data_IF_686961240523
#
_entry.id   IF_686961240523
#
_cell.length_a   1.000
_cell.length_b   1.000
_cell.length_c   1.000
_cell.angle_alpha   90.00
_cell.angle_beta   90.00
_cell.angle_gamma   90.00
#
_symmetry.space_group_name_H-M   'P 1'
#
loop_
_entity.id
_entity.type
_entity.pdbx_description
1 polymer ?
#
# COMPACT_ATOMS: atom_id res chain seq x y z
N UNK A 1 30.90 -44.96 -18.61
CA UNK A 1 32.08 -44.42 -19.74
C UNK A 1 31.94 -43.25 -20.04
N UNK A 2 32.35 -41.77 -19.56
CA UNK A 2 33.40 -40.88 -20.01
C UNK A 2 33.03 -40.21 -21.13
N UNK A 3 32.50 -38.75 -21.51
CA UNK A 3 33.31 -37.56 -20.44
C UNK A 3 32.46 -36.39 -20.68
N UNK A 4 32.81 -35.65 -19.48
CA UNK A 4 32.71 -34.13 -19.18
C UNK A 4 32.83 -33.33 -19.78
N UNK A 5 32.91 -32.03 -20.76
CA UNK A 5 33.54 -30.83 -21.36
C UNK A 5 32.53 -29.80 -20.43
N UNK A 6 32.59 -29.06 -19.59
CA UNK A 6 31.97 -27.48 -18.61
C UNK A 6 33.20 -26.77 -19.59
N UNK A 7 32.78 -25.42 -19.64
CA UNK A 7 33.58 -24.04 -20.38
C UNK A 7 32.22 -23.00 -19.88
N UNK A 8 32.30 -22.55 -18.75
CA UNK A 8 32.92 -21.08 -18.18
C UNK A 8 32.32 -20.27 -18.86
N UNK A 9 32.01 -19.33 -18.03
CA UNK A 9 30.93 -17.76 -18.29
C UNK A 9 32.46 -16.81 -17.87
N UNK A 10 32.86 -16.35 -19.38
CA UNK A 10 33.93 -15.10 -19.64
C UNK A 10 33.88 -14.48 -20.68
N UNK A 11 32.56 -14.09 -21.12
CA UNK A 11 32.72 -13.65 -22.96
C UNK A 11 31.21 -12.72 -23.27
N UNK A 12 31.05 -11.69 -22.36
CA UNK A 12 29.75 -10.93 -22.69
C UNK A 12 29.92 -9.37 -21.85
N UNK A 13 31.05 -8.97 -22.00
CA UNK A 13 31.52 -7.35 -21.16
C UNK A 13 32.54 -6.53 -22.00
N UNK A 14 32.32 -7.04 -23.27
CA UNK A 14 33.36 -5.89 -24.30
C UNK A 14 32.64 -5.33 -25.65
N UNK A 15 31.56 -5.44 -25.60
CA UNK A 15 30.85 -4.52 -26.82
C UNK A 15 29.40 -3.08 -26.51
N UNK A 16 29.83 -2.56 -26.12
CA UNK A 16 29.57 -0.95 -26.31
C UNK A 16 29.56 0.34 -25.65
N UNK A 17 31.27 0.61 -25.65
CA UNK A 17 31.67 1.89 -25.65
C UNK A 17 32.15 2.30 -27.18
N UNK A 18 31.89 3.41 -27.87
CA UNK A 18 32.27 4.32 -28.51
C UNK A 18 32.47 3.56 -30.10
N UNK A 19 31.31 4.30 -31.00
CA UNK A 19 31.67 5.32 -31.58
C UNK A 19 30.54 6.38 -32.22
N UNK A 20 31.28 7.90 -31.65
CA UNK A 20 30.30 8.86 -32.44
C UNK A 20 31.09 9.11 -33.45
N UNK A 21 30.10 9.26 -34.61
CA UNK A 21 30.05 10.89 -35.24
C UNK A 21 29.57 10.48 -36.66
N UNK A 22 28.69 11.84 -36.57
CA UNK A 22 28.17 12.37 -38.41
C UNK A 22 27.28 11.63 -38.70
N UNK A 23 26.26 12.11 -38.75
CA UNK A 23 25.66 12.42 -40.01
C UNK A 23 24.34 13.51 -39.61
N UNK A 24 24.32 14.76 -39.90
CA UNK A 24 23.89 16.08 -40.04
C UNK A 24 22.40 16.14 -41.11
N UNK A 25 21.23 15.87 -40.61
CA UNK A 25 19.96 15.56 -40.97
C UNK A 25 19.20 17.21 -40.29
N UNK A 26 19.23 18.24 -41.31
CA UNK A 26 18.53 19.40 -41.04
C UNK A 26 16.67 18.98 -40.86
N UNK A 27 16.39 19.48 -40.28
CA UNK A 27 15.02 19.28 -39.24
C UNK A 27 14.21 21.09 -39.70
N UNK A 28 13.06 20.87 -40.64
CA UNK A 28 12.71 22.39 -41.35
C UNK A 28 12.24 23.11 -40.09
N UNK A 29 12.34 24.48 -40.02
CA UNK A 29 12.11 25.80 -39.61
C UNK A 29 10.54 25.30 -38.88
N UNK A 30 10.04 25.70 -37.78
CA UNK A 30 8.68 25.63 -37.27
C UNK A 30 8.52 26.77 -36.93
N UNK A 31 7.80 27.64 -37.69
CA UNK A 31 7.62 29.31 -37.53
C UNK A 31 7.26 29.22 -36.07
N UNK A 32 7.65 30.52 -35.22
CA UNK A 32 7.60 31.25 -34.55
C UNK A 32 6.01 31.76 -34.52
N UNK A 33 5.15 30.91 -34.27
CA UNK A 33 3.54 31.81 -34.07
C UNK A 33 3.51 32.49 -32.71
N UNK A 34 3.51 34.11 -33.24
CA UNK A 34 2.98 35.04 -31.71
C UNK A 34 1.40 34.60 -31.51
N UNK A 35 2.18 34.52 -29.88
CA UNK A 35 1.13 34.18 -29.44
C UNK A 35 0.38 35.70 -29.10
N UNK A 36 -0.88 35.71 -28.90
CA UNK A 36 -1.60 37.34 -29.17
C UNK A 36 -1.61 37.66 -27.57
N UNK A 37 -0.74 38.71 -27.50
CA UNK A 37 -1.14 39.91 -26.34
C UNK A 37 -2.77 40.48 -25.92
N UNK A 38 -3.25 39.37 -25.20
CA UNK A 38 -4.37 40.12 -24.54
C UNK A 38 -5.54 38.76 -23.53
N UNK A 39 -5.62 39.12 -22.10
CA UNK A 39 -6.28 40.31 -21.60
C UNK A 39 -6.06 40.53 -20.22
N UNK A 40 -5.98 41.76 -19.68
CA UNK A 40 -5.79 42.51 -18.41
C UNK A 40 -6.59 41.93 -17.45
N UNK A 41 -5.91 41.44 -16.09
CA UNK A 41 -7.00 40.99 -14.47
C UNK A 41 -8.00 42.02 -14.28
N UNK A 42 -9.07 42.04 -14.06
CA UNK A 42 -9.48 43.05 -13.71
C UNK A 42 -8.99 43.40 -12.11
N UNK A 43 -8.90 44.76 -11.85
CA UNK A 43 -8.79 44.84 -10.33
C UNK A 43 -9.47 44.33 -9.69
N UNK A 44 -9.26 43.63 -8.50
CA UNK A 44 -10.08 42.99 -7.54
C UNK A 44 -10.15 44.22 -5.99
N UNK A 45 -10.95 45.63 -6.14
CA UNK A 45 -11.12 46.18 -4.74
C UNK A 45 -11.11 45.20 -3.82
N UNK A 46 -10.03 45.69 -2.58
CA UNK A 46 -10.21 45.29 -1.38
C UNK A 46 -11.69 45.15 -0.60
N UNK A 47 -12.26 44.28 -1.02
CA UNK A 47 -13.86 43.46 -0.23
C UNK A 47 -13.19 42.40 0.94
N UNK A 48 -12.92 42.73 1.98
CA UNK A 48 -12.65 41.87 3.01
C UNK A 48 -13.68 41.16 3.53
N UNK A 49 -14.20 40.06 2.69
CA UNK A 49 -15.52 39.66 2.64
C UNK A 49 -15.40 37.70 3.07
N UNK A 50 -16.23 37.53 4.00
CA UNK A 50 -16.17 35.83 4.44
C UNK A 50 -15.84 34.66 3.51
N UNK A 51 -15.40 34.77 2.31
CA UNK A 51 -14.37 34.08 1.46
C UNK A 51 -13.46 33.62 2.11
N UNK A 52 -12.41 34.43 2.77
CA UNK A 52 -11.20 33.92 3.22
C UNK A 52 -11.09 32.92 4.41
N UNK A 53 -12.34 32.79 5.05
CA UNK A 53 -12.68 31.60 6.12
C UNK A 53 -13.27 30.44 5.33
N UNK A 54 -13.64 30.52 4.68
CA UNK A 54 -13.81 28.84 3.68
C UNK A 54 -12.91 28.85 2.91
N UNK A 55 -12.05 29.56 2.03
CA UNK A 55 -11.14 29.56 1.60
C UNK A 55 -9.86 28.30 2.41
N UNK A 56 -9.87 28.89 3.72
CA UNK A 56 -8.54 27.77 4.40
C UNK A 56 -9.03 26.68 5.18
N UNK A 57 -10.50 26.46 4.99
CA UNK A 57 -10.81 24.76 5.62
C UNK A 57 -10.21 23.67 4.73
N UNK A 58 -9.49 22.70 4.90
CA UNK A 58 -8.88 21.87 4.26
C UNK A 58 -7.14 22.17 3.47
N UNK A 59 -6.55 23.35 4.36
CA UNK A 59 -5.31 23.94 3.60
C UNK A 59 -4.58 22.93 4.56
N UNK A 60 -4.02 22.11 4.04
CA UNK A 60 -2.97 21.39 4.92
C UNK A 60 -1.79 21.96 4.77
N UNK A 61 -1.32 22.23 5.97
CA UNK A 61 -0.01 22.89 6.77
C UNK A 61 1.02 22.28 7.60
N UNK A 62 0.26 20.93 7.98
CA UNK A 62 1.17 19.99 8.72
C UNK A 62 0.54 18.60 9.01
N UNK A 63 1.29 17.25 8.55
CA UNK A 63 0.82 16.37 9.33
C UNK A 63 1.01 15.87 10.68
N UNK A 64 1.89 17.30 11.24
CA UNK A 64 2.30 16.11 12.71
C UNK A 64 1.41 16.48 13.59
N UNK A 65 0.55 16.03 14.75
CA UNK A 65 -0.30 16.16 15.20
C UNK A 65 0.11 17.93 16.00
N UNK A 66 0.97 18.48 16.65
CA UNK A 66 1.65 19.24 17.54
C UNK A 66 1.49 20.54 16.48
N UNK A 67 1.62 20.17 15.16
CA UNK A 67 1.70 21.33 14.40
C UNK A 67 0.30 22.09 13.31
N UNK A 68 -0.34 21.07 13.42
CA UNK A 68 -2.14 20.97 13.27
C UNK A 68 -2.28 22.40 13.62
N UNK A 69 -3.07 22.62 12.78
CA UNK A 69 -4.04 24.65 12.67
C UNK A 69 -5.13 24.04 12.49
N UNK A 70 -6.62 25.16 12.53
CA UNK A 70 -7.70 25.20 12.51
C UNK A 70 -7.68 24.89 11.00
N UNK A 71 -7.01 25.11 9.76
CA UNK A 71 -6.93 25.07 8.71
C UNK A 71 -6.79 23.88 7.80
N UNK A 72 -6.43 23.16 8.68
CA UNK A 72 -5.52 21.70 7.92
C UNK A 72 -6.91 20.65 8.63
N UNK A 73 -8.20 21.37 9.42
CA UNK A 73 -9.28 20.49 9.43
C UNK A 73 -10.29 20.40 8.14
N UNK A 74 -10.22 19.34 7.57
CA UNK A 74 -11.05 18.72 6.92
C UNK A 74 -12.75 18.32 7.00
N UNK A 75 -13.42 18.79 5.98
CA UNK A 75 -15.05 18.15 6.14
C UNK A 75 -14.79 17.07 5.07
N UNK A 76 -15.01 15.92 5.36
CA UNK A 76 -15.11 14.76 4.36
C UNK A 76 -16.58 14.11 4.49
N UNK A 77 -17.31 14.52 4.96
CA UNK A 77 -19.24 14.05 5.30
C UNK A 77 -19.55 13.97 3.86
N UNK A 78 -19.55 12.47 3.69
CA UNK A 78 -20.81 11.72 2.54
C UNK A 78 -20.04 12.24 1.07
N UNK A 79 -18.72 12.84 1.15
CA UNK A 79 -18.00 13.58 -0.55
C UNK A 79 -17.43 11.55 -0.93
N UNK A 80 -17.16 11.53 -2.05
CA UNK A 80 -16.47 10.72 -2.47
C UNK A 80 -15.51 10.93 -2.75
N UNK A 81 -14.97 11.89 -3.00
CA UNK A 81 -13.35 12.35 -2.88
C UNK A 81 -13.49 13.47 -2.32
N UNK A 82 -12.25 13.68 -1.11
CA UNK A 82 -11.43 14.82 -1.19
C UNK A 82 -10.28 15.23 -1.67
N UNK A 83 -9.94 16.98 -2.07
CA UNK A 83 -8.92 17.11 -2.74
C UNK A 83 -8.69 18.54 -1.45
N UNK A 84 -7.53 18.20 -0.77
CA UNK A 84 -7.08 18.72 0.36
C UNK A 84 -5.80 19.64 -0.74
N UNK A 85 -6.01 20.82 -0.35
CA UNK A 85 -4.90 22.09 -0.83
C UNK A 85 -3.75 22.34 -0.11
N UNK A 86 -2.95 21.40 -0.50
CA UNK A 86 -1.27 21.86 0.16
C UNK A 86 -1.13 22.77 0.27
N UNK A 87 -0.67 23.37 1.88
CA UNK A 87 0.35 24.90 1.25
C UNK A 87 1.48 25.10 0.45
N UNK A 88 1.65 25.74 -0.13
CA UNK A 88 2.84 26.16 -1.31
C UNK A 88 4.25 25.93 -0.41
N UNK A 89 4.33 26.28 0.99
CA UNK A 89 5.60 26.16 1.80
C UNK A 89 5.39 24.47 1.73
N UNK A 90 4.66 23.55 2.04
CA UNK A 90 5.06 22.09 1.69
C UNK A 90 5.07 21.65 0.59
N UNK A 91 5.07 22.54 -0.84
CA UNK A 91 5.54 21.71 -1.70
C UNK A 91 7.04 21.98 -2.53
N UNK A 92 7.92 21.03 -2.76
CA UNK A 92 8.94 21.44 -3.33
C UNK A 92 8.90 21.64 -4.88
N UNK A 93 9.07 22.75 -5.32
CA UNK A 93 9.29 23.41 -6.77
C UNK A 93 9.14 22.60 -7.48
N UNK A 94 9.47 20.97 -7.56
CA UNK A 94 9.39 20.47 -8.60
C UNK A 94 8.51 19.27 -8.64
N UNK A 95 7.66 19.25 -8.78
CA UNK A 95 6.47 18.62 -8.54
C UNK A 95 5.76 18.99 -9.91
N UNK A 96 6.44 18.49 -11.16
CA UNK A 96 5.63 18.16 -12.49
C UNK A 96 4.33 17.25 -12.22
N UNK A 97 3.35 17.92 -11.90
CA UNK A 97 1.92 17.10 -11.72
C UNK A 97 0.76 17.86 -11.25
N UNK A 98 -0.38 17.27 -11.59
CA UNK A 98 -1.27 18.07 -10.76
C UNK A 98 -1.42 18.35 -10.13
N UNK A 99 -1.74 19.40 -9.28
CA UNK A 99 -1.69 19.82 -7.56
C UNK A 99 -3.13 19.16 -6.87
N UNK A 100 -3.76 18.40 -7.52
CA UNK A 100 -4.87 17.87 -7.20
C UNK A 100 -5.21 16.25 -6.85
N UNK A 101 -4.41 16.23 -5.50
CA UNK A 101 -4.59 14.85 -4.43
C UNK A 101 -5.73 14.68 -4.71
N UNK A 102 -6.13 13.52 -5.16
CA UNK A 102 -7.70 12.63 -4.68
C UNK A 102 -7.87 12.03 -3.41
N UNK A 103 -7.79 11.95 -2.25
CA UNK A 103 -7.97 10.96 -1.39
C UNK A 103 -9.11 10.25 -1.59
N UNK A 104 -9.62 9.22 -1.07
CA UNK A 104 -10.68 7.89 -1.20
C UNK A 104 -10.86 7.25 -0.12
N UNK A 105 -12.02 7.46 0.35
CA UNK A 105 -12.15 6.50 1.61
C UNK A 105 -12.47 4.76 1.15
N UNK A 106 -12.83 4.80 0.13
CA UNK A 106 -12.70 3.19 -0.29
C UNK A 106 -12.98 3.31 -2.28
N UNK A 107 -12.49 2.07 -2.92
CA UNK A 107 -12.74 1.75 -4.24
C UNK A 107 -14.44 2.31 -4.34
N UNK A 108 -14.93 3.29 -4.58
CA UNK A 108 -16.20 4.33 -5.41
C UNK A 108 -16.92 4.47 -4.19
N UNK A 109 -17.07 4.23 -2.63
CA UNK A 109 -17.28 4.92 -1.42
C UNK A 109 -17.25 6.09 -1.45
N UNK A 110 -18.59 6.98 -0.71
CA UNK A 110 -18.64 8.07 -0.30
C UNK A 110 -17.47 8.10 1.33
N UNK A 111 -16.95 8.61 1.70
CA UNK A 111 -16.74 9.10 3.10
C UNK A 111 -18.00 8.57 4.11
N UNK A 112 -18.31 8.13 5.01
CA UNK A 112 -19.07 7.88 5.95
C UNK A 112 -19.50 9.88 6.74
N UNK A 113 -21.31 9.39 6.85
CA UNK A 113 -22.02 11.02 7.82
C UNK A 113 -20.72 10.90 8.99
N UNK A 114 -20.47 12.48 8.99
CA UNK A 114 -19.69 12.78 10.17
C UNK A 114 -18.31 12.85 9.60
N UNK A 115 -17.79 12.42 8.51
CA UNK A 115 -16.28 12.61 9.01
C UNK A 115 -16.00 14.02 8.56
N UNK A 116 -15.21 14.20 10.05
CA UNK A 116 -14.68 15.74 9.75
C UNK A 116 -13.45 15.63 10.85
N UNK A 117 -12.25 16.21 10.02
CA UNK A 117 -11.05 16.34 11.18
C UNK A 117 -9.90 16.69 10.42
N UNK A 118 -8.89 15.84 10.81
CA UNK A 118 -7.23 16.16 10.43
C UNK A 118 -6.55 14.83 9.84
N UNK A 119 -6.04 15.12 9.00
CA UNK A 119 -4.92 14.47 8.11
C UNK A 119 -3.58 14.25 8.87
N UNK A 120 -3.13 13.20 8.93
CA UNK A 120 -1.82 13.48 9.98
C UNK A 120 -0.83 11.95 9.83
N UNK A 121 0.61 11.82 10.12
CA UNK A 121 1.26 11.15 9.35
C UNK A 121 1.48 10.21 10.97
N UNK A 122 0.92 8.69 10.68
CA UNK A 122 0.93 7.77 12.19
C UNK A 122 2.35 6.90 11.59
N UNK A 123 2.91 6.99 12.43
CA UNK A 123 4.06 5.91 12.77
C UNK A 123 3.76 4.71 13.96
N UNK A 124 3.76 3.43 13.64
CA UNK A 124 3.73 2.63 14.90
C UNK A 124 4.96 2.95 15.93
N UNK A 125 4.50 2.76 16.86
CA UNK A 125 5.07 3.00 18.23
C UNK A 125 6.38 1.77 18.69
N UNK A 126 5.80 0.78 18.14
CA UNK A 126 6.28 -0.58 18.59
C UNK A 126 7.49 -1.08 17.25
N UNK A 127 8.83 -1.28 17.70
CA UNK A 127 9.67 -1.61 16.75
C UNK A 127 9.57 -0.82 15.50
N UNK A 128 9.32 0.19 14.61
CA UNK A 128 8.46 -0.01 13.58
C UNK A 128 9.69 0.45 12.28
N UNK A 129 9.24 -0.93 11.68
CA UNK A 129 10.14 -0.81 10.62
C UNK A 129 10.30 0.65 9.87
N UNK A 130 11.22 1.18 8.97
CA UNK A 130 12.26 2.20 8.46
C UNK A 130 10.86 3.13 7.90
N UNK A 131 10.27 1.86 7.05
CA UNK A 131 9.53 2.06 5.95
C UNK A 131 7.84 1.85 6.36
N UNK A 132 7.74 1.90 7.77
CA UNK A 132 6.42 1.69 7.98
C UNK A 132 5.86 3.41 8.62
N UNK A 133 4.67 3.15 8.50
CA UNK A 133 4.04 4.44 8.81
C UNK A 133 3.16 5.10 7.53
N UNK A 134 2.02 5.83 8.10
CA UNK A 134 1.08 6.30 7.06
C UNK A 134 0.49 7.51 7.28
N UNK A 135 -0.35 8.43 6.38
CA UNK A 135 -1.00 8.79 6.44
C UNK A 135 -2.37 8.32 6.54
N UNK A 136 -3.31 9.21 8.08
CA UNK A 136 -4.52 8.50 8.60
C UNK A 136 -5.67 9.57 8.67
N UNK A 137 -6.51 9.41 9.36
CA UNK A 137 -7.72 10.11 9.35
C UNK A 137 -8.21 10.63 10.53
N UNK A 138 -7.80 11.30 11.41
CA UNK A 138 -8.67 11.66 12.78
C UNK A 138 -10.17 12.04 12.80
N UNK A 139 -10.74 11.47 13.31
CA UNK A 139 -12.13 12.04 13.24
C UNK A 139 -12.06 12.99 14.53
N UNK A 140 -12.27 14.54 14.22
CA UNK A 140 -12.48 15.24 15.17
C UNK A 140 -13.82 16.35 14.72
N UNK A 141 -14.75 16.37 15.27
CA UNK A 141 -15.76 17.24 15.21
C UNK A 141 -15.60 18.59 15.05
N UNK A 142 -14.50 19.38 15.45
CA UNK A 142 -14.57 20.69 15.56
C UNK A 142 -13.32 21.29 14.76
N UNK A 143 -12.61 22.25 14.40
CA UNK A 143 -11.60 22.59 13.93
C UNK A 143 -10.43 22.84 14.65
N UNK A 144 -10.65 22.38 15.96
CA UNK A 144 -9.94 22.88 17.24
C UNK A 144 -8.78 21.16 16.86
N UNK A 145 -7.62 21.89 17.25
CA UNK A 145 -6.43 20.84 17.17
C UNK A 145 -6.14 20.56 18.62
N UNK A 146 -6.63 21.32 19.24
CA UNK A 146 -5.88 20.51 20.80
C UNK A 146 -7.03 19.26 21.83
N UNK A 147 -8.35 18.91 20.48
CA UNK A 147 -8.96 17.59 20.30
C UNK A 147 -8.68 16.75 19.87
N UNK A 148 -7.24 17.05 19.17
CA UNK A 148 -6.89 15.63 18.07
C UNK A 148 -6.93 14.41 19.17
N UNK A 149 -6.55 14.72 20.22
CA UNK A 149 -5.76 13.86 21.10
C UNK A 149 -7.53 13.04 21.64
N UNK A 150 -8.23 13.74 21.50
CA UNK A 150 -9.60 13.05 21.73
C UNK A 150 -10.33 12.51 20.91
N UNK A 151 -10.22 12.42 19.35
CA UNK A 151 -10.51 11.88 18.20
C UNK A 151 -9.98 10.66 18.02
N UNK A 152 -10.69 10.20 17.02
CA UNK A 152 -10.81 8.42 16.82
C UNK A 152 -10.38 8.34 15.59
N UNK A 153 -9.38 7.13 14.87
CA UNK A 153 -9.31 7.05 13.28
C UNK A 153 -10.39 6.89 12.51
N UNK A 154 -10.29 7.12 11.27
CA UNK A 154 -11.43 6.91 11.12
C UNK A 154 -11.22 5.58 9.99
N UNK A 155 -12.29 4.46 10.35
CA UNK A 155 -12.63 2.86 10.26
C UNK A 155 -12.83 2.46 9.22
N UNK A 156 -12.20 1.91 8.32
CA UNK A 156 -12.63 1.50 7.03
C UNK A 156 -13.47 0.02 7.30
N UNK A 157 -15.00 0.56 7.02
CA UNK A 157 -15.88 -0.40 6.93
C UNK A 157 -15.81 -1.88 6.93
N UNK A 158 -15.00 -2.30 5.91
CA UNK A 158 -14.32 -3.30 5.39
C UNK A 158 -14.09 -4.04 6.02
N UNK A 159 -12.62 -3.90 6.68
CA UNK A 159 -11.77 -4.45 7.53
C UNK A 159 -12.05 -4.23 8.74
N UNK A 160 -12.75 -3.15 9.42
CA UNK A 160 -12.53 -2.46 10.63
C UNK A 160 -11.39 -2.09 10.95
N UNK A 161 -10.73 -1.91 10.23
CA UNK A 161 -9.16 -1.22 10.49
C UNK A 161 -9.09 0.71 10.42
N UNK A 162 -7.92 0.95 11.04
CA UNK A 162 -7.78 2.72 10.75
C UNK A 162 -7.52 2.65 9.14
N UNK A 163 -8.79 3.48 8.51
CA UNK A 163 -8.27 3.85 6.60
C UNK A 163 -6.89 4.89 6.78
N UNK A 164 -6.03 4.37 6.08
CA UNK A 164 -4.55 4.38 5.82
C UNK A 164 -4.19 4.38 4.75
N UNK A 165 -3.61 5.78 4.37
CA UNK A 165 -2.63 5.78 3.34
C UNK A 165 -0.53 5.42 3.46
N UNK A 166 -0.69 4.30 3.24
CA UNK A 166 0.68 3.56 4.00
C UNK A 166 1.75 4.59 3.07
N UNK A 167 2.89 4.56 3.69
CA UNK A 167 3.89 5.64 2.97
C UNK A 167 4.47 4.81 1.83
N UNK A 168 4.90 3.56 1.62
CA UNK A 168 5.07 3.12 0.59
C UNK A 168 4.24 3.16 -1.02
N UNK A 169 2.55 3.54 -0.06
CA UNK A 169 1.72 4.11 -1.75
C UNK A 169 2.50 5.45 -1.68
N UNK A 170 2.36 6.52 -0.93
CA UNK A 170 2.39 7.66 -1.19
C UNK A 170 4.29 7.74 -2.02
N UNK A 171 5.38 7.25 -1.66
CA UNK A 171 6.00 7.15 -2.17
C UNK A 171 6.29 6.35 -3.77
N UNK A 172 4.97 5.54 -3.73
CA UNK A 172 5.38 4.53 -5.07
C UNK A 172 4.43 5.14 -6.53
N UNK A 173 2.93 6.14 -6.10
CA UNK A 173 2.39 6.31 -6.90
C UNK A 173 2.41 7.87 -7.23
N UNK A 174 2.43 8.06 -8.37
CA UNK A 174 2.59 9.37 -8.87
C UNK A 174 1.43 10.22 -8.35
N UNK A 175 0.22 9.43 -8.46
CA UNK A 175 -0.73 10.43 -7.79
C UNK A 175 -0.86 10.85 -6.35
N UNK A 176 -0.30 10.37 -5.41
CA UNK A 176 0.22 10.78 -4.39
C UNK A 176 1.81 11.78 -3.90
N UNK A 177 2.67 11.66 -5.18
CA UNK A 177 3.97 12.17 -5.17
C UNK A 177 4.02 13.61 -4.06
N UNK A 178 3.21 14.40 -3.81
CA UNK A 178 2.88 16.11 -3.39
C UNK A 178 2.08 15.62 -2.17
N UNK A 179 1.87 14.86 -1.66
CA UNK A 179 1.39 14.12 -0.13
C UNK A 179 3.07 13.80 0.18
N UNK A 180 3.78 13.26 -0.52
CA UNK A 180 5.07 12.58 -0.22
C UNK A 180 5.81 13.44 0.14
N UNK A 181 5.96 14.28 -0.68
CA UNK A 181 6.81 15.36 -0.65
C UNK A 181 6.72 16.23 0.27
N UNK A 182 5.30 16.98 0.82
CA UNK A 182 4.81 17.40 1.48
C UNK A 182 4.92 17.16 2.99
N UNK A 183 4.94 15.42 3.21
CA UNK A 183 5.83 15.09 4.38
C UNK A 183 6.96 14.71 4.62
N UNK A 184 8.05 15.00 3.63
CA UNK A 184 9.71 15.50 3.38
C UNK A 184 9.34 16.74 3.78
N UNK A 185 9.08 17.69 3.42
CA UNK A 185 8.57 18.98 3.99
C UNK A 185 8.56 19.78 5.25
N UNK A 186 7.90 18.57 5.84
CA UNK A 186 6.91 19.01 7.45
C UNK A 186 8.24 18.13 8.06
N UNK A 187 8.93 17.79 7.49
CA UNK A 187 10.02 16.74 8.24
C UNK A 187 9.20 15.54 9.06
N UNK A 188 8.05 15.12 9.05
CA UNK A 188 7.26 14.09 8.96
C UNK A 188 8.38 12.90 8.45
N UNK A 189 8.64 12.77 7.46
CA UNK A 189 9.34 11.61 6.78
C UNK A 189 11.17 12.29 6.31
N UNK A 190 11.96 12.31 7.48
CA UNK A 190 13.09 12.97 7.53
C UNK A 190 14.20 12.41 5.90
N UNK A 191 15.01 13.23 5.19
CA UNK A 191 15.74 12.80 3.97
C UNK A 191 16.43 12.07 4.48
N UNK A 192 17.21 10.90 5.68
CA UNK A 192 18.04 9.94 6.00
C UNK A 192 16.79 9.01 5.72
N UNK A 193 15.35 8.80 6.19
CA UNK A 193 14.28 7.68 5.77
C UNK A 193 14.09 8.29 4.83
N UNK A 194 13.79 8.75 4.13
CA UNK A 194 13.61 8.68 2.45
C UNK A 194 14.72 8.12 1.78
N UNK A 195 15.85 7.99 2.08
CA UNK A 195 17.00 8.09 1.35
C UNK A 195 16.78 6.00 1.58
N UNK A 196 16.91 5.88 2.70
CA UNK A 196 16.70 4.18 2.93
C UNK A 196 15.74 3.57 2.77
N UNK A 197 14.63 4.10 2.56
CA UNK A 197 13.62 3.23 2.03
C UNK A 197 13.44 3.49 0.63
N UNK A 198 14.18 4.16 -0.14
CA UNK A 198 13.83 4.29 -1.69
C UNK A 198 15.20 3.36 -1.97
N UNK A 199 16.10 2.75 -1.04
CA UNK A 199 17.02 1.85 -1.17
C UNK A 199 16.72 0.76 -1.01
N UNK A 200 15.72 0.46 -0.12
CA UNK A 200 15.01 -1.07 0.20
C UNK A 200 14.07 -1.34 -0.98
N UNK A 201 13.08 -0.58 -2.18
CA UNK A 201 11.98 -0.43 -2.65
C UNK A 201 12.71 -1.63 -3.59
N UNK A 202 12.12 -2.52 -4.35
CA UNK A 202 12.28 -3.13 -5.73
C UNK A 202 12.24 -1.95 -6.77
N UNK A 203 13.13 -2.62 -7.44
CA UNK A 203 12.73 -1.22 -9.17
C UNK A 203 11.35 -1.73 -10.09
N UNK A 204 10.85 -2.79 -9.65
CA UNK A 204 9.35 -2.92 -10.10
C UNK A 204 8.53 -1.86 -9.33
N UNK A 205 8.22 -1.33 -7.93
CA UNK A 205 7.70 -0.54 -7.55
C UNK A 205 8.01 0.82 -7.53
N UNK A 206 9.32 1.11 -8.50
CA UNK A 206 9.20 2.77 -8.84
C UNK A 206 9.21 3.06 -10.23
N UNK A 207 8.32 1.97 -10.75
CA UNK A 207 8.11 1.53 -12.21
C UNK A 207 7.05 3.27 -12.65
N UNK A 208 6.17 3.57 -11.71
CA UNK A 208 4.74 4.62 -11.46
C UNK A 208 3.68 3.50 -11.31
N UNK A 209 3.39 2.08 -12.09
CA UNK A 209 2.40 1.56 -11.83
C UNK A 209 1.40 1.67 -10.08
N UNK A 210 0.22 2.18 -10.07
CA UNK A 210 -0.40 2.79 -9.61
C UNK A 210 -0.53 1.29 -8.17
N UNK A 211 0.06 1.22 -6.86
CA UNK A 211 -0.16 0.37 -5.94
C UNK A 211 -0.81 0.35 -5.48
N UNK A 212 -1.78 -0.55 -5.09
CA UNK A 212 -2.88 -0.81 -4.25
C UNK A 212 -2.95 -2.46 -2.64
N UNK A 213 -1.42 -2.56 -2.75
CA UNK A 213 -1.60 -3.52 -2.08
C UNK A 213 -1.43 -3.07 -0.46
N UNK A 214 -1.90 -4.09 0.09
CA UNK A 214 -1.13 -4.40 1.93
C UNK A 214 -0.06 -4.31 2.45
N UNK A 215 0.48 -3.44 2.82
CA UNK A 215 1.37 -3.26 3.86
C UNK A 215 1.35 -4.10 4.75
N UNK A 216 2.46 -5.17 5.10
CA UNK A 216 2.99 -5.98 6.20
C UNK A 216 4.09 -5.92 6.89
N UNK A 217 3.97 -5.45 8.43
CA UNK A 217 5.35 -5.52 9.33
C UNK A 217 5.80 -6.73 8.73
N UNK A 218 5.78 -8.02 9.20
CA UNK A 218 6.10 -8.90 9.03
C UNK A 218 5.33 -9.88 8.12
N UNK A 219 6.00 -10.93 7.63
CA UNK A 219 5.33 -12.11 6.69
C UNK A 219 4.02 -12.89 7.61
N UNK A 220 4.28 -13.05 8.89
CA UNK A 220 3.38 -13.89 9.88
C UNK A 220 2.23 -12.73 10.46
N UNK A 221 1.97 -11.68 9.98
CA UNK A 221 1.03 -10.79 10.06
C UNK A 221 -0.31 -11.08 9.37
N UNK A 222 -1.26 -11.51 10.23
CA UNK A 222 -2.39 -11.50 9.71
C UNK A 222 -3.04 -10.49 8.37
N UNK A 223 -3.71 -10.39 7.61
CA UNK A 223 -4.25 -9.64 6.49
C UNK A 223 -5.28 -10.10 5.78
N UNK A 224 -5.89 -9.06 5.20
CA UNK A 224 -7.55 -9.01 4.74
C UNK A 224 -7.12 -9.64 3.77
N UNK A 225 -8.23 -10.23 3.34
CA UNK A 225 -8.55 -10.33 1.62
C UNK A 225 -9.68 -10.26 1.21
N UNK A 226 -10.47 -9.75 0.47
CA UNK A 226 -11.40 -8.92 -0.23
C UNK A 226 -11.64 -9.84 -1.55
N UNK A 227 -12.78 -11.12 -0.93
CA UNK A 227 -12.73 -12.52 -2.21
C UNK A 227 -13.31 -12.00 -3.38
N UNK A 228 -13.83 -10.65 -3.13
CA UNK A 228 -14.74 -9.75 -4.38
C UNK A 228 -13.47 -9.36 -5.60
N UNK A 229 -12.41 -8.85 -4.88
CA UNK A 229 -11.45 -8.46 -5.72
C UNK A 229 -10.26 -9.35 -6.43
N UNK A 230 -10.39 -8.87 -8.14
CA UNK A 230 -9.55 -10.41 -8.75
C UNK A 230 -8.12 -10.57 -8.39
N UNK A 231 -7.60 -9.58 -7.77
CA UNK A 231 -6.49 -10.16 -7.02
C UNK A 231 -5.71 -9.30 -5.73
N UNK A 232 -4.75 -9.42 -4.79
CA UNK A 232 -4.67 -8.75 -4.12
C UNK A 232 -3.10 -8.76 -3.98
N UNK A 233 -2.31 -7.90 -3.44
CA UNK A 233 -1.26 -7.61 -3.21
C UNK A 233 -0.48 -7.23 -2.13
N UNK A 234 1.04 -7.25 -1.83
CA UNK A 234 1.27 -7.20 -0.70
C UNK A 234 2.91 -6.60 -1.02
N UNK A 235 3.13 -5.68 0.05
CA UNK A 235 4.66 -5.44 0.35
C UNK A 235 5.03 -5.62 1.84
N UNK A 236 5.87 -6.45 1.82
CA UNK A 236 6.57 -6.99 3.24
C UNK A 236 7.49 -6.00 3.62
N UNK A 237 7.91 -5.29 5.38
CA UNK A 237 8.73 -4.98 5.33
C UNK A 237 9.20 -5.82 6.35
N UNK A 238 10.91 -6.10 4.78
CA UNK A 238 11.83 -7.21 5.56
C UNK A 238 13.03 -6.29 5.89
N UNK A 239 13.92 -6.52 6.93
CA UNK A 239 14.69 -5.64 8.07
C UNK A 239 15.78 -5.26 7.04
N UNK A 240 16.10 -5.33 5.39
CA UNK A 240 16.99 -5.12 4.78
C UNK A 240 16.09 -4.37 3.49
N UNK A 241 15.02 -4.91 3.24
CA UNK A 241 14.36 -4.51 1.92
C UNK A 241 12.87 -4.49 1.90
N UNK A 242 11.97 -3.94 0.95
CA UNK A 242 10.71 -4.15 1.48
C UNK A 242 10.39 -5.64 0.00
N UNK A 243 9.85 -6.71 0.63
CA UNK A 243 9.45 -7.58 -0.80
C UNK A 243 8.23 -7.46 -1.10
N UNK A 244 8.13 -7.29 -2.63
CA UNK A 244 6.72 -7.27 -3.33
C UNK A 244 5.97 -8.62 -3.94
N UNK A 245 5.06 -8.77 -3.47
CA UNK A 245 4.01 -10.07 -3.87
C UNK A 245 3.13 -8.97 -4.79
N UNK A 246 3.04 -9.10 -6.12
CA UNK A 246 2.68 -8.00 -6.74
C UNK A 246 1.74 -9.08 -7.70
N UNK A 247 1.23 -10.41 -7.92
CA UNK A 247 0.72 -10.94 -8.58
C UNK A 247 -0.16 -12.29 -7.48
N UNK A 248 -0.47 -12.19 -6.53
CA UNK A 248 -0.61 -13.10 -5.29
C UNK A 248 -1.68 -13.92 -6.06
N UNK A 249 -3.05 -13.71 -6.59
CA UNK A 249 -3.72 -14.80 -6.95
C UNK A 249 -4.64 -13.90 -7.99
N UNK A 250 -4.57 -14.88 -9.27
CA UNK A 250 -6.44 -14.34 -9.93
C UNK A 250 -6.93 -15.89 -9.36
N UNK A 251 -8.69 -15.51 -9.00
CA UNK A 251 -9.38 -16.29 -8.51
C UNK A 251 -9.46 -17.25 -9.55
N UNK A 252 -9.28 -16.83 -11.26
CA UNK A 252 -9.54 -18.21 -11.96
C UNK A 252 -8.27 -18.19 -12.69
N UNK A 253 -7.85 -19.18 -13.16
CA UNK A 253 -6.39 -19.88 -14.19
C UNK A 253 -7.13 -19.73 -15.92
N UNK A 254 -8.34 -19.77 -15.48
CA UNK A 254 -8.86 -19.73 -17.17
C UNK A 254 -9.63 -18.73 -18.08
N UNK A 255 -8.39 -17.74 -18.46
CA UNK A 255 -9.03 -16.56 -19.57
C UNK A 255 -8.12 -17.60 -20.37
N UNK A 256 -8.72 -17.84 -21.49
CA UNK A 256 -8.99 -18.24 -23.26
C UNK A 256 -8.52 -16.58 -23.28
N UNK A 257 -7.31 -16.40 -24.38
CA UNK A 257 -7.08 -14.86 -24.77
C UNK A 257 -8.41 -14.68 -25.11
N UNK A 258 -9.15 -13.16 -24.90
CA UNK A 258 -10.07 -12.83 -25.11
C UNK A 258 -11.38 -12.77 -24.29
N UNK A 259 -11.52 -13.51 -23.66
CA UNK A 259 -12.85 -13.62 -22.83
C UNK A 259 -12.60 -12.82 -21.16
N UNK A 260 -13.30 -12.06 -21.37
CA UNK A 260 -13.39 -11.42 -19.61
C UNK A 260 -14.26 -12.14 -19.20
N UNK A 261 -13.85 -12.08 -17.16
CA UNK A 261 -14.02 -13.50 -16.38
C UNK A 261 -15.56 -12.85 -16.37
N UNK A 262 -17.12 -13.40 -16.76
CA UNK A 262 -18.32 -13.58 -16.39
C UNK A 262 -18.02 -13.56 -14.89
N UNK A 263 -17.38 -12.40 -13.71
CA UNK A 263 -17.79 -12.45 -12.34
C UNK A 263 -16.70 -12.59 -11.50
N UNK A 264 -16.78 -12.39 -10.60
CA UNK A 264 -15.29 -12.95 -9.50
C UNK A 264 -16.36 -14.31 -8.85
N UNK A 265 -15.79 -15.06 -8.39
CA UNK A 265 -16.44 -16.35 -8.31
C UNK A 265 -16.56 -16.27 -6.42
N UNK A 266 -15.71 -15.81 -5.74
CA UNK A 266 -15.90 -15.21 -4.40
C UNK A 266 -16.26 -14.10 -4.05
N UNK A 267 -17.41 -14.28 -3.10
CA UNK A 267 -17.53 -12.60 -2.29
C UNK A 267 -16.65 -12.67 -0.49
N UNK A 268 -17.34 -11.75 -0.04
CA UNK A 268 -16.84 -11.45 1.38
C UNK A 268 -15.28 -11.31 1.48
N UNK A 269 -14.84 -11.12 2.67
CA UNK A 269 -14.19 -10.26 3.10
C UNK A 269 -13.17 -11.09 4.36
N UNK A 270 -12.21 -11.92 4.09
CA UNK A 270 -11.46 -12.64 5.41
C UNK A 270 -10.00 -12.48 5.91
N UNK A 271 -10.25 -12.68 7.14
CA UNK A 271 -8.53 -12.77 7.89
C UNK A 271 -7.98 -13.60 7.85
N UNK A 272 -6.88 -13.53 7.15
CA UNK A 272 -5.71 -14.46 6.38
C UNK A 272 -4.73 -14.47 6.90
N UNK A 273 -3.87 -15.19 6.62
CA UNK A 273 -2.75 -15.81 7.12
C UNK A 273 -1.49 -16.59 5.64
N UNK A 274 -0.29 -16.03 5.72
CA UNK A 274 0.79 -16.75 4.80
C UNK A 274 1.00 -17.91 5.62
N UNK A 275 1.31 -19.02 5.16
CA UNK A 275 1.91 -20.62 5.58
C UNK A 275 2.91 -20.92 4.50
N UNK A 276 3.41 -21.44 4.99
CA UNK A 276 4.17 -22.59 3.86
C UNK A 276 3.70 -24.02 3.99
N UNK A 277 3.18 -23.96 2.45
CA UNK A 277 2.57 -25.46 2.17
C UNK A 277 2.57 -26.39 3.06
N UNK A 278 1.91 -27.53 4.03
CA UNK A 278 2.00 -28.34 4.64
C UNK A 278 2.82 -29.91 3.69
N UNK A 279 2.02 -30.13 2.85
CA UNK A 279 2.88 -30.99 1.58
C UNK A 279 4.26 -30.59 1.06
N UNK A 280 4.65 -29.73 1.32
CA UNK A 280 6.46 -29.55 0.82
C UNK A 280 7.13 -30.88 1.61
N UNK A 281 7.55 -32.03 1.05
CA UNK A 281 8.18 -32.32 1.04
C UNK A 281 9.85 -31.91 1.21
N UNK A 282 10.70 -32.48 2.24
CA UNK A 282 12.12 -31.67 2.63
C UNK A 282 13.18 -31.37 0.74
N UNK A 283 12.76 -32.13 -0.16
CA UNK A 283 13.49 -32.18 -1.26
C UNK A 283 12.42 -31.20 -2.05
N UNK A 284 11.68 -30.95 -1.92
CA UNK A 284 10.46 -29.81 -2.64
C UNK A 284 11.43 -28.25 -2.14
N UNK A 285 10.63 -27.22 -3.56
CA UNK A 285 10.82 -26.03 -3.30
C UNK A 285 9.84 -25.27 -2.13
N UNK A 286 9.93 -25.07 -0.96
CA UNK A 286 8.55 -25.01 -0.02
C UNK A 286 7.66 -24.01 -1.34
N UNK A 287 6.63 -24.15 -0.85
CA UNK A 287 5.25 -23.24 -1.87
C UNK A 287 4.63 -22.07 -0.40
N UNK A 288 4.17 -20.94 -0.64
CA UNK A 288 3.63 -19.94 0.18
C UNK A 288 2.49 -20.22 -0.11
N UNK A 289 1.47 -20.32 0.91
CA UNK A 289 0.04 -20.45 0.78
C UNK A 289 -0.72 -19.52 1.82
N UNK A 290 -2.07 -19.05 1.17
CA UNK A 290 -2.37 -18.69 2.21
C UNK A 290 -3.99 -19.58 2.91
N UNK A 291 -4.11 -19.20 4.15
CA UNK A 291 -4.85 -19.39 5.18
C UNK A 291 -5.79 -18.80 5.22
N UNK A 292 -7.10 -18.80 5.44
CA UNK A 292 -8.19 -18.24 5.54
C UNK A 292 -8.47 -18.41 7.19
N UNK A 293 -8.15 -17.40 8.37
CA UNK A 293 -8.41 -17.46 9.67
C UNK A 293 -9.86 -17.73 9.90
N UNK A 294 -10.39 -16.43 9.82
CA UNK A 294 -11.74 -16.33 9.66
C UNK A 294 -12.97 -15.16 8.88
N UNK A 295 -13.70 -15.45 8.50
CA UNK A 295 -14.61 -14.11 8.08
C UNK A 295 -14.72 -12.99 8.90
N UNK A 296 -14.38 -11.87 8.48
CA UNK A 296 -15.19 -10.60 8.73
C UNK A 296 -16.24 -10.09 8.53
N UNK A 297 -16.53 -9.88 6.74
CA UNK A 297 -17.92 -10.06 6.57
C UNK A 297 -18.06 -11.70 5.50
N UNK A 298 -19.34 -12.43 5.85
CA UNK A 298 -19.26 -13.33 5.56
C UNK A 298 -19.56 -13.29 3.84
N UNK A 299 -19.48 -14.78 3.29
CA UNK A 299 -19.82 -15.03 2.01
C UNK A 299 -21.22 -14.51 1.01
N UNK A 300 -21.36 -14.18 0.03
CA UNK A 300 -22.96 -14.34 -0.45
C UNK A 300 -23.58 -15.66 -0.15
N UNK A 301 -24.80 -15.96 0.40
CA UNK A 301 -25.18 -17.25 0.02
C UNK A 301 -24.79 -17.56 -1.29
N UNK A 302 -25.90 -16.52 -2.55
CA UNK A 302 -25.56 -17.58 -3.91
C UNK A 302 -24.24 -17.48 -4.68
N UNK A 303 -23.43 -17.33 -4.01
CA UNK A 303 -21.67 -17.81 -3.99
C UNK A 303 -21.22 -19.12 -4.43
N UNK A 304 -20.91 -19.35 -6.10
CA UNK A 304 -21.19 -20.93 -6.55
C UNK A 304 -19.91 -21.05 -5.59
N UNK A 305 -18.92 -20.50 -5.21
CA UNK A 305 -17.74 -21.19 -4.13
C UNK A 305 -17.59 -20.76 -3.18
N UNK A 306 -17.33 -20.89 -2.02
CA UNK A 306 -16.85 -20.33 -0.50
C UNK A 306 -15.66 -21.00 -0.01
N UNK A 307 -15.30 -19.95 0.40
CA UNK A 307 -13.88 -20.37 1.17
C UNK A 307 -14.56 -20.83 2.87
N UNK A 308 -13.46 -21.82 2.82
CA UNK A 308 -13.66 -22.04 4.52
C UNK A 308 -12.68 -21.57 5.48
N UNK A 309 -13.08 -21.22 6.32
CA UNK A 309 -12.17 -21.12 7.83
C UNK A 309 -11.66 -22.30 7.99
N UNK A 310 -10.23 -21.68 8.83
CA UNK A 310 -9.29 -22.92 9.18
C UNK A 310 -8.50 -23.67 7.98
N UNK A 311 -8.76 -23.09 6.33
CA UNK A 311 -8.27 -23.72 5.49
C UNK A 311 -7.34 -22.85 4.28
N UNK A 312 -6.74 -23.75 3.51
CA UNK A 312 -5.77 -22.57 2.28
C UNK A 312 -6.95 -22.45 1.79
N UNK A 313 -6.77 -21.28 1.42
CA UNK A 313 -7.71 -20.44 0.12
C UNK A 313 -7.21 -20.74 -1.10
N UNK A 314 -8.74 -21.07 -1.75
CA UNK A 314 -8.49 -21.59 -2.66
C UNK A 314 -9.25 -20.96 -4.10
N UNK A 315 -8.47 -21.35 -5.40
CA UNK A 315 -9.25 -20.94 -6.91
C UNK A 315 -9.46 -21.60 -7.76
N UNK A 316 -10.46 -20.94 -8.85
CA UNK A 316 -10.91 -21.77 -9.70
C UNK A 316 -10.16 -22.33 -10.72
N UNK A 317 -9.48 -23.58 -10.76
CA UNK A 317 -8.77 -24.26 -11.44
C UNK A 317 -9.55 -25.05 -13.08
N UNK A 318 -8.67 -25.62 -14.06
CA UNK A 318 -9.37 -26.21 -15.22
C UNK A 318 -10.04 -27.33 -14.57
N UNK A 319 -9.33 -27.98 -13.32
CA UNK A 319 -9.92 -29.09 -12.64
C UNK A 319 -10.48 -28.97 -11.56
N UNK A 320 -11.21 -28.08 -11.17
CA UNK A 320 -12.09 -27.47 -9.70
C UNK A 320 -10.71 -26.55 -8.97
N UNK A 321 -11.29 -26.53 -7.62
CA UNK A 321 -11.00 -25.92 -6.64
C UNK A 321 -9.46 -26.48 -6.55
N UNK A 322 -8.42 -25.75 -6.56
CA UNK A 322 -7.09 -25.86 -6.14
C UNK A 322 -6.70 -24.79 -4.99
N UNK A 323 -5.57 -25.06 -3.70
CA UNK A 323 -4.79 -23.84 -3.14
C UNK A 323 -3.99 -23.11 -3.92
N UNK A 324 -4.77 -21.57 -3.49
CA UNK A 324 -3.52 -20.58 -3.64
C UNK A 324 -2.59 -20.56 -3.20
N UNK A 325 -1.36 -21.32 -4.28
CA UNK A 325 0.19 -21.24 -4.42
C UNK A 325 1.19 -19.97 -5.06
N UNK A 326 2.46 -19.66 -3.99
CA UNK A 326 3.47 -18.97 -4.71
C UNK A 326 4.60 -19.81 -4.56
N UNK A 327 5.52 -19.69 -5.16
CA UNK A 327 6.84 -20.28 -4.63
C UNK A 327 7.63 -18.84 -3.50
N UNK A 328 8.29 -19.45 -2.74
CA UNK A 328 8.58 -18.48 -1.83
C UNK A 328 10.21 -18.17 -2.39
N UNK A 329 10.78 -17.92 -3.35
CA UNK A 329 11.80 -17.51 -3.97
C UNK A 329 11.83 -15.41 -3.91
N UNK A 330 10.02 -15.48 -3.83
CA UNK A 330 9.91 -14.33 -3.57
C UNK A 330 10.20 -13.68 -2.60
N UNK A 331 10.31 -14.22 -1.25
CA UNK A 331 10.85 -13.42 -0.13
C UNK A 331 12.49 -14.16 0.48
N UNK A 332 12.74 -13.60 1.62
CA UNK A 332 13.92 -13.47 1.88
C UNK A 332 14.11 -14.69 3.01
N UNK A 333 15.61 -14.87 3.09
CA UNK A 333 15.73 -16.48 3.99
C UNK A 333 15.45 -15.70 5.56
N UNK A 334 15.18 -14.64 6.10
CA UNK A 334 14.37 -13.90 6.93
C UNK A 334 13.16 -14.38 6.85
N UNK A 335 11.83 -14.12 6.49
CA UNK A 335 10.52 -14.82 5.94
C UNK A 335 10.35 -15.59 6.30
N UNK A 336 11.46 -16.57 5.10
CA UNK A 336 11.30 -18.10 5.19
C UNK A 336 11.34 -18.78 6.42
N UNK A 337 12.53 -18.13 6.93
CA UNK A 337 12.67 -18.58 8.20
C UNK A 337 11.91 -18.30 9.89
N UNK A 338 11.20 -17.23 9.31
CA UNK A 338 9.95 -17.11 10.75
C UNK A 338 9.09 -17.72 10.03
N UNK A 339 8.65 -18.29 8.80
CA UNK A 339 7.43 -19.56 8.00
C UNK A 339 8.21 -20.60 8.62
N UNK A 340 9.09 -21.05 8.48
CA UNK A 340 9.49 -22.53 8.97
C UNK A 340 9.18 -22.40 10.88
N UNK A 341 9.64 -21.46 11.51
CA UNK A 341 9.79 -21.42 13.08
C UNK A 341 8.12 -21.76 13.65
N UNK A 342 7.53 -20.77 12.80
CA UNK A 342 6.45 -20.93 13.31
C UNK A 342 4.97 -22.32 12.80
N UNK A 343 5.89 -22.72 11.63
CA UNK A 343 5.19 -24.27 11.32
C UNK A 343 5.77 -25.55 12.06
N UNK A 344 7.38 -25.17 12.93
CA UNK A 344 7.83 -26.47 13.88
C UNK A 344 6.78 -26.00 15.19
N UNK A 345 6.44 -24.57 15.61
CA UNK A 345 5.51 -24.34 16.91
C UNK A 345 4.08 -25.11 16.65
N UNK A 346 4.25 -25.22 15.34
CA UNK A 346 2.40 -25.65 15.69
C UNK A 346 2.21 -27.05 15.47
N UNK A 347 3.73 -27.66 14.88
CA UNK A 347 3.73 -29.22 14.74
C UNK A 347 4.17 -29.66 16.21
N UNK A 348 4.90 -29.05 17.26
CA UNK A 348 5.50 -29.74 18.06
C UNK A 348 4.30 -30.11 19.23
N UNK A 349 2.71 -29.37 19.08
CA UNK A 349 1.70 -29.21 20.43
C UNK A 349 0.94 -30.87 20.30
N UNK A 350 1.69 -31.65 19.40
CA UNK A 350 0.94 -32.94 19.48
C UNK A 350 1.90 -34.36 19.87
N UNK A 351 3.16 -33.48 20.34
CA UNK A 351 4.09 -34.40 21.49
C UNK A 351 4.52 -33.76 22.41
N UNK A 352 4.04 -34.05 23.55
CA UNK A 352 4.86 -33.58 24.98
C UNK A 352 4.93 -31.89 24.72
N UNK A 353 4.29 -31.10 25.80
CA UNK A 353 4.56 -30.77 26.66
C UNK A 353 3.58 -30.13 27.55
N UNK A 354 3.49 -30.38 28.87
CA UNK A 354 2.84 -30.04 29.55
C UNK A 354 3.50 -29.28 30.55
N UNK A 355 3.26 -27.99 31.21
CA UNK A 355 3.57 -26.92 32.03
C UNK A 355 3.97 -25.88 31.75
N UNK A 356 3.20 -24.63 32.43
CA UNK A 356 3.53 -23.27 32.47
C UNK A 356 4.17 -22.13 31.60
N UNK A 357 2.95 -21.51 31.54
CA UNK A 357 2.81 -20.10 32.24
C UNK A 357 1.66 -19.46 31.93
N UNK A 358 0.66 -19.77 33.05
CA UNK A 358 -0.84 -18.86 33.19
C UNK A 358 0.10 -17.47 34.01
N UNK A 359 -0.25 -16.09 33.47
CA UNK A 359 0.16 -14.99 33.85
C UNK A 359 -1.17 -14.02 34.30
N UNK A 360 -1.98 -14.45 35.34
CA UNK A 360 -3.20 -13.64 35.80
C UNK A 360 -2.43 -12.08 35.91
N UNK A 361 -3.28 -11.19 35.06
CA UNK A 361 -3.22 -9.81 35.39
C UNK A 361 -4.38 -10.07 36.02
N UNK A 362 -4.21 -9.13 37.35
CA UNK A 362 -5.13 -8.54 38.62
C UNK A 362 -4.94 -8.04 39.35
N UNK A 363 -4.94 -7.34 39.28
CA UNK A 363 -4.64 -5.73 40.83
C UNK A 363 -3.53 -5.10 40.39
N UNK A 364 -4.03 -3.45 40.18
CA UNK A 364 -3.40 -2.43 40.64
C UNK A 364 -4.86 -1.47 40.52
N UNK A 365 -5.36 -0.86 41.92
CA UNK A 365 -6.19 -0.07 42.54
C UNK A 365 -4.95 1.23 42.58
#
# INVERSE_FOLDING_TARGET
>A
MLCAARISARQWLHSLYSVRHNTTLALPAIEKRKIPRTVGLPGIGVGQTKLGDELGKGLISSFTPDRLTLYDWIDAHEKRVITPYLNPKLLMRFTKGPYLHRIYYGHAQNFPPNTKGFLYFHKPTLNPHIASGAIRFRLVPTPDPQRFNRGTDLIMERTGLPWEMPLIHLLTSPCHWALYDALRVDAAVPPAVDHQVRGMLPRAMLTGRRWTGQVLSSILDPFYVDFSLISFRFAILEPDRIAHIDKAHRWMTTHRWGERPKGVPFSGVGLCQFEIHPGAKEREDPKLVVRLLKYLKPPNPADRYKQREGALIQKVGLHGLKPVMRSVDILTSHSLRLLQEHRTCHFGHFLSVSLVRKRTFSDFS
#
